data_IF_572282055436
#
_entry.id   IF_572282055436
#
_cell.length_a   1.000
_cell.length_b   1.000
_cell.length_c   1.000
_cell.angle_alpha   90.00
_cell.angle_beta   90.00
_cell.angle_gamma   90.00
#
_symmetry.space_group_name_H-M   'P 1'
#
loop_
_entity.id
_entity.type
_entity.pdbx_description
1 polymer ?
#
# COMPACT_ATOMS: atom_id res chain seq x y z
N UNK A 1 -3.13 -15.46 -6.67
CA UNK A 1 -2.98 -14.06 -7.49
C UNK A 1 -4.20 -13.56 -8.03
N UNK A 2 -4.26 -11.93 -7.56
CA UNK A 2 -5.34 -11.07 -7.92
C UNK A 2 -4.60 -10.13 -8.86
N UNK A 3 -5.33 -9.51 -9.94
CA UNK A 3 -4.81 -8.30 -10.87
C UNK A 3 -5.81 -7.64 -10.73
N UNK A 4 -5.60 -6.08 -10.45
CA UNK A 4 -6.56 -5.01 -10.38
C UNK A 4 -6.18 -3.82 -11.43
N UNK A 5 -7.10 -3.30 -12.27
CA UNK A 5 -6.78 -1.58 -13.10
C UNK A 5 -7.36 -0.76 -12.52
N UNK A 6 -6.60 0.33 -11.82
CA UNK A 6 -7.37 1.90 -11.85
C UNK A 6 -6.59 2.67 -12.59
N UNK A 7 -7.10 3.72 -13.08
CA UNK A 7 -6.35 4.62 -14.20
C UNK A 7 -5.54 3.91 -15.55
N UNK A 8 -4.45 4.45 -15.15
CA UNK A 8 -3.35 4.19 -16.08
C UNK A 8 -2.25 3.27 -15.26
N UNK A 9 -3.05 2.57 -14.25
CA UNK A 9 -2.16 1.52 -13.94
C UNK A 9 -2.94 0.05 -13.35
N UNK A 10 -1.69 -0.75 -13.74
CA UNK A 10 -1.95 -2.76 -13.52
C UNK A 10 -1.75 -2.77 -12.19
N UNK A 11 -2.44 -3.12 -11.44
CA UNK A 11 -1.66 -4.14 -9.46
C UNK A 11 -2.09 -5.47 -9.95
N UNK A 12 -0.74 -6.15 -9.88
CA UNK A 12 -0.77 -7.75 -9.67
C UNK A 12 -0.11 -7.55 -8.10
N UNK A 13 -0.94 -8.68 -7.44
CA UNK A 13 -0.98 -8.80 -6.45
C UNK A 13 -0.85 -10.13 -6.01
N UNK A 14 -0.23 -10.43 -4.83
CA UNK A 14 0.46 -11.96 -4.18
C UNK A 14 0.63 -12.29 -3.02
N UNK A 15 -0.10 -13.21 -2.16
CA UNK A 15 -0.15 -13.71 -1.18
C UNK A 15 1.25 -13.70 -0.64
N UNK A 16 1.79 -13.63 -0.30
CA UNK A 16 3.62 -14.36 0.41
C UNK A 16 3.14 -15.52 1.72
N UNK A 17 4.24 -16.15 1.69
CA UNK A 17 4.26 -17.27 2.66
C UNK A 17 3.94 -16.57 4.30
N UNK A 18 4.21 -15.03 4.37
CA UNK A 18 3.92 -14.31 6.31
C UNK A 18 2.65 -14.09 5.92
N UNK A 19 2.03 -13.85 7.12
CA UNK A 19 0.74 -13.94 7.33
C UNK A 19 -0.17 -13.06 7.43
N UNK A 20 -0.47 -12.71 6.31
CA UNK A 20 -1.77 -11.57 5.82
C UNK A 20 -0.73 -10.33 4.91
N UNK A 21 0.78 -10.84 4.71
CA UNK A 21 1.76 -10.15 4.16
C UNK A 21 1.44 -10.18 2.45
N UNK A 22 1.04 -9.38 1.53
CA UNK A 22 0.86 -9.47 0.69
C UNK A 22 2.13 -8.47 -0.39
N UNK A 23 2.29 -8.83 -1.70
CA UNK A 23 3.64 -8.58 -2.69
C UNK A 23 2.67 -8.26 -3.64
N UNK A 24 3.17 -6.96 -4.34
CA UNK A 24 2.21 -6.61 -5.02
C UNK A 24 3.41 -6.08 -6.22
N UNK A 25 3.26 -5.78 -7.35
CA UNK A 25 4.08 -5.18 -8.95
C UNK A 25 2.75 -4.25 -10.11
N UNK A 26 3.12 -3.03 -9.40
CA UNK A 26 3.02 -2.13 -10.29
C UNK A 26 3.25 -1.93 -11.89
N UNK A 27 2.64 -1.81 -12.61
CA UNK A 27 2.60 -1.73 -14.83
C UNK A 27 2.06 -0.16 -14.72
N UNK A 28 2.48 0.75 -15.64
CA UNK A 28 1.86 1.84 -16.09
C UNK A 28 0.86 1.31 -17.25
N UNK A 29 0.42 2.21 -17.90
CA UNK A 29 -0.38 1.46 -18.93
C UNK A 29 0.01 1.12 -20.48
N UNK A 30 1.28 1.22 -20.69
CA UNK A 30 2.09 0.45 -21.55
C UNK A 30 3.07 -0.61 -21.04
N UNK A 31 2.38 -1.00 -20.05
CA UNK A 31 3.09 -2.76 -19.45
C UNK A 31 4.32 -2.77 -18.74
N UNK A 32 5.20 -1.39 -18.88
CA UNK A 32 5.96 -0.58 -18.06
C UNK A 32 5.85 -0.81 -16.22
N UNK A 33 7.15 -1.66 -16.06
CA UNK A 33 7.97 -1.56 -14.75
C UNK A 33 7.40 -0.28 -14.18
N UNK A 34 6.59 0.26 -13.23
CA UNK A 34 6.65 1.20 -12.13
C UNK A 34 7.11 0.96 -10.60
N UNK A 35 6.52 0.42 -9.74
CA UNK A 35 7.07 -0.29 -8.45
C UNK A 35 6.70 -1.31 -8.29
N UNK A 36 7.26 -1.50 -7.11
CA UNK A 36 7.36 -2.89 -6.44
C UNK A 36 6.77 -2.65 -4.54
N UNK A 37 5.75 -3.41 -4.60
CA UNK A 37 4.67 -3.09 -3.21
C UNK A 37 4.82 -4.06 -2.16
N UNK A 38 4.93 -3.95 -1.11
CA UNK A 38 4.59 -4.70 0.28
C UNK A 38 2.94 -4.03 0.93
N UNK A 39 2.37 -4.91 0.62
CA UNK A 39 1.03 -4.83 1.36
C UNK A 39 0.69 -5.14 2.99
N UNK A 40 0.85 -4.72 4.21
CA UNK A 40 0.17 -5.03 5.46
C UNK A 40 -0.81 -4.28 5.70
N UNK A 41 -2.08 -5.47 6.17
CA UNK A 41 -3.52 -5.22 6.67
C UNK A 41 -2.62 -5.25 8.08
N UNK A 42 -3.39 -3.79 8.25
CA UNK A 42 -3.84 -3.37 9.98
C UNK A 42 -5.51 -3.64 10.75
N UNK A 43 -4.70 -5.94 11.40
CA UNK A 43 -6.17 -5.71 11.42
C UNK A 43 -6.12 -5.38 13.05
N UNK A 44 -7.37 -5.12 13.46
CA UNK A 44 -7.99 -5.08 14.83
C UNK A 44 -7.36 -6.56 15.40
N UNK A 45 -7.37 -6.80 16.94
CA UNK A 45 -7.83 -8.04 17.36
C UNK A 45 -9.21 -8.54 17.58
N UNK A 46 -9.28 -9.16 18.08
CA UNK A 46 -10.29 -9.62 18.71
C UNK A 46 -10.32 -8.81 20.26
N UNK A 47 -11.85 -8.60 20.65
CA UNK A 47 -12.58 -8.07 21.75
C UNK A 47 -11.80 -8.78 22.69
N UNK A 48 -11.86 -9.97 23.18
CA UNK A 48 -11.41 -11.26 23.96
C UNK A 48 -10.17 -11.38 24.38
N UNK A 49 -9.53 -10.83 23.19
CA UNK A 49 -7.87 -10.61 23.32
C UNK A 49 -6.94 -9.24 23.93
N UNK A 50 -8.07 -8.15 23.92
CA UNK A 50 -7.55 -6.82 24.71
C UNK A 50 -8.40 -6.34 26.43
N UNK A 51 -8.19 -5.13 26.49
CA UNK A 51 -8.79 -5.21 27.92
C UNK A 51 -10.26 -4.31 27.73
N UNK A 52 -11.11 -4.60 28.70
CA UNK A 52 -12.44 -3.92 28.21
C UNK A 52 -12.47 -2.60 28.25
N UNK A 53 -11.40 -1.70 28.36
CA UNK A 53 -11.07 -0.37 28.65
C UNK A 53 -10.43 0.02 26.97
N UNK A 54 -10.05 -1.07 26.27
CA UNK A 54 -9.18 -0.89 25.32
C UNK A 54 -9.39 0.06 23.85
N UNK A 55 -9.08 1.35 23.26
CA UNK A 55 -10.06 1.71 22.30
C UNK A 55 -10.37 0.91 21.16
N UNK A 56 -11.58 1.46 20.05
CA UNK A 56 -11.44 1.02 19.17
C UNK A 56 -10.81 1.14 18.00
N UNK A 57 -10.42 -0.06 17.42
CA UNK A 57 -9.10 0.33 16.61
C UNK A 57 -10.00 -0.22 14.98
N UNK A 58 -9.42 0.88 13.87
CA UNK A 58 -9.94 0.97 12.75
C UNK A 58 -9.03 -0.32 11.92
N UNK A 59 -9.68 -0.57 10.85
CA UNK A 59 -8.80 -1.61 9.83
C UNK A 59 -8.16 -0.38 8.92
N UNK A 60 -6.76 -1.18 8.79
CA UNK A 60 -6.24 -0.09 7.58
C UNK A 60 -5.51 -0.96 6.96
N UNK A 61 -4.83 -0.35 5.45
CA UNK A 61 -3.76 -1.15 4.87
C UNK A 61 -2.32 0.02 5.01
N UNK A 62 -0.94 -0.67 5.44
CA UNK A 62 0.28 -0.14 5.07
C UNK A 62 0.91 -0.34 3.78
N UNK A 63 1.17 0.42 2.77
CA UNK A 63 1.54 0.23 1.82
C UNK A 63 3.15 0.45 1.41
N UNK A 64 4.20 -0.50 1.61
CA UNK A 64 5.40 0.25 1.56
C UNK A 64 6.11 0.04 -0.33
N UNK A 65 6.31 1.43 -0.44
CA UNK A 65 6.49 1.02 -1.72
C UNK A 65 8.06 0.67 -1.60
N UNK A 66 8.42 -0.27 -2.04
CA UNK A 66 10.28 -0.60 -1.67
C UNK A 66 10.89 -0.53 -3.19
N UNK A 67 10.35 -0.49 -4.43
CA UNK A 67 11.06 0.33 -5.10
C UNK A 67 9.93 1.10 -5.93
N UNK A 68 10.11 2.33 -6.66
CA UNK A 68 9.77 2.90 -7.67
C UNK A 68 10.33 4.05 -8.80
N UNK A 69 9.66 4.03 -9.82
CA UNK A 69 10.29 4.81 -10.44
C UNK A 69 9.45 5.78 -11.12
N UNK A 70 8.80 6.58 -10.51
CA UNK A 70 7.83 7.57 -10.76
C UNK A 70 7.61 9.08 -10.32
N UNK A 71 7.19 9.85 -11.28
CA UNK A 71 7.86 11.17 -11.64
C UNK A 71 6.85 12.02 -9.98
N UNK A 72 7.54 12.78 -9.37
CA UNK A 72 6.59 13.45 -8.09
C UNK A 72 5.53 13.86 -8.25
N UNK A 73 5.56 14.64 -9.28
CA UNK A 73 4.24 15.31 -9.57
C UNK A 73 2.92 14.14 -10.26
N UNK A 74 3.74 12.81 -10.48
CA UNK A 74 2.39 11.65 -10.69
C UNK A 74 2.25 11.00 -9.46
N UNK A 75 2.97 11.28 -8.09
CA UNK A 75 2.57 10.34 -7.07
C UNK A 75 1.30 9.96 -6.50
N UNK A 76 0.74 11.59 -6.51
CA UNK A 76 -0.85 11.53 -5.95
C UNK A 76 -1.49 10.83 -7.13
N UNK A 77 -1.74 10.89 -8.20
CA UNK A 77 -2.39 9.80 -9.34
C UNK A 77 -1.44 8.68 -9.29
N UNK A 78 -0.78 8.15 -8.87
CA UNK A 78 -0.07 6.62 -8.30
C UNK A 78 -0.74 6.37 -7.08
N UNK A 79 -0.96 7.39 -5.85
CA UNK A 79 -1.18 6.50 -4.62
C UNK A 79 -3.12 6.18 -4.36
N UNK A 80 -3.81 7.23 -5.74
CA UNK A 80 -4.80 7.02 -5.75
C UNK A 80 -5.41 5.71 -6.27
N UNK A 81 -4.55 5.80 -7.70
CA UNK A 81 -4.95 4.55 -8.23
C UNK A 81 -4.83 3.24 -7.49
N UNK A 82 -3.67 3.35 -6.74
CA UNK A 82 -3.69 2.16 -6.09
C UNK A 82 -4.18 1.75 -4.96
N UNK A 83 -5.03 3.20 -4.25
CA UNK A 83 -5.74 2.84 -3.36
C UNK A 83 -6.73 2.36 -3.85
N UNK A 84 -7.53 3.04 -5.20
CA UNK A 84 -8.36 2.55 -5.66
C UNK A 84 -8.33 0.92 -5.48
N UNK A 85 -7.65 0.54 -6.23
CA UNK A 85 -7.24 -1.02 -6.79
C UNK A 85 -7.64 -2.05 -5.73
N UNK A 86 -6.39 -1.32 -4.45
CA UNK A 86 -6.55 -2.21 -3.28
C UNK A 86 -7.70 -2.38 -2.54
N UNK A 87 -8.81 -1.14 -2.15
CA UNK A 87 -9.87 -1.31 -1.77
C UNK A 87 -10.95 -1.70 -2.23
N UNK A 88 -10.96 -1.75 -3.72
CA UNK A 88 -11.58 -2.84 -4.57
C UNK A 88 -11.75 -4.42 -4.16
N UNK A 89 -10.26 -4.52 -3.99
CA UNK A 89 -9.73 -6.27 -3.97
C UNK A 89 -9.20 -6.44 -2.79
N UNK A 90 -9.34 -6.02 -1.80
CA UNK A 90 -8.63 -6.13 -0.27
C UNK A 90 -9.87 -6.02 0.61
N UNK A 91 -10.95 -5.56 0.24
CA UNK A 91 -11.85 -5.44 0.69
C UNK A 91 -12.61 -6.37 0.49
N UNK A 92 -13.11 -7.27 2.12
CA UNK A 92 -14.00 -8.44 2.82
C UNK A 92 -14.80 -7.74 3.48
N UNK A 93 -16.25 -9.01 3.63
CA UNK A 93 -16.84 -8.99 4.68
C UNK A 93 -16.81 -8.68 5.85
N UNK A 94 -15.56 -9.49 6.20
CA UNK A 94 -14.58 -9.16 7.63
C UNK A 94 -13.78 -8.06 7.69
N UNK A 95 -13.08 -7.72 6.21
CA UNK A 95 -12.40 -6.49 6.27
C UNK A 95 -12.59 -5.31 5.19
N UNK A 96 -12.71 -4.14 5.47
CA UNK A 96 -12.58 -2.93 5.49
C UNK A 96 -11.72 -1.66 5.42
N UNK A 97 -10.48 -1.54 5.35
CA UNK A 97 -9.94 -0.58 5.71
C UNK A 97 -10.15 0.35 5.25
N UNK A 98 -10.40 1.61 6.62
CA UNK A 98 -10.83 2.84 6.18
C UNK A 98 -9.75 3.45 5.56
N UNK A 99 -8.21 3.64 5.76
CA UNK A 99 -7.37 4.44 4.91
C UNK A 99 -6.21 3.53 4.73
N UNK A 100 -5.34 4.03 3.67
CA UNK A 100 -4.12 3.67 3.71
C UNK A 100 -3.34 3.93 4.08
N UNK A 101 -1.96 3.76 4.33
CA UNK A 101 -1.01 4.62 4.31
C UNK A 101 0.29 4.14 3.76
N UNK A 102 0.78 4.98 2.62
CA UNK A 102 1.90 5.24 1.90
C UNK A 102 3.26 5.32 2.72
N UNK A 103 4.29 3.97 2.55
CA UNK A 103 5.65 4.37 3.40
C UNK A 103 6.70 4.10 2.03
N UNK A 104 7.77 5.36 2.03
CA UNK A 104 8.67 5.38 0.92
C UNK A 104 10.24 4.98 1.57
N UNK A 105 10.45 3.78 2.02
CA UNK A 105 11.46 3.50 2.70
C UNK A 105 12.64 4.78 1.58
N UNK A 106 13.19 5.75 2.61
CA UNK A 106 14.33 6.20 1.18
C UNK A 106 15.48 5.10 1.31
N UNK A 107 16.20 4.94 0.43
CA UNK A 107 17.96 4.67 0.40
C UNK A 107 18.76 6.09 1.44
N UNK A 108 18.80 5.35 2.02
CA UNK A 108 19.43 6.21 3.08
C UNK A 108 21.07 6.66 1.95
N UNK A 109 20.30 7.82 1.71
CA UNK A 109 21.68 9.06 0.66
C UNK A 109 22.13 9.69 1.93
N UNK A 110 22.56 10.33 2.87
CA UNK A 110 23.02 11.26 3.47
C UNK A 110 23.30 12.50 2.50
N UNK A 111 22.16 13.18 2.09
CA UNK A 111 22.90 14.59 2.03
C UNK A 111 21.72 15.55 2.71
N UNK A 112 21.71 16.03 4.11
CA UNK A 112 21.22 17.09 4.64
C UNK A 112 22.09 18.35 3.40
N UNK A 113 21.65 19.64 3.39
CA UNK A 113 21.75 20.18 2.39
C UNK A 113 21.42 20.23 0.61
N UNK A 114 19.88 20.54 0.44
CA UNK A 114 20.17 21.28 -0.32
C UNK A 114 18.27 21.86 -0.39
N UNK A 115 18.00 22.40 0.47
CA UNK A 115 16.89 23.32 0.47
C UNK A 115 17.49 24.98 0.52
N UNK A 116 16.96 25.35 -0.02
CA UNK A 116 17.60 27.04 -0.43
C UNK A 116 18.48 27.29 -0.70
N UNK A 117 18.61 27.56 -2.40
CA UNK A 117 18.92 28.47 -2.99
C UNK A 117 17.72 28.55 -4.27
#
# INVERSE_FOLDING_TARGET
>A
MFEAESGNFTLKVAKTLWFNIYRGVINGAAGEYVATVRIIPGLPLDRQDVPDDAPEARPYLIVIVEDASIDLNELVSFESAVTDSLLQTLSRETFKPEFIQFFYPTPSTETGEALLS
#
